data_IF_432170423149
#
_entry.id   IF_432170423149
#
_cell.length_a   1.000
_cell.length_b   1.000
_cell.length_c   1.000
_cell.angle_alpha   90.00
_cell.angle_beta   90.00
_cell.angle_gamma   90.00
#
_symmetry.space_group_name_H-M   'P 1'
#
loop_
_entity.id
_entity.type
_entity.pdbx_description
1 polymer ?
#
# COMPACT_ATOMS: atom_id res chain seq x y z
N UNK A 1 8.52 9.57 -10.74
CA UNK A 1 7.44 8.94 -9.36
C UNK A 1 6.11 9.24 -9.99
N UNK A 2 5.37 8.72 -10.36
CA UNK A 2 4.04 8.47 -10.83
C UNK A 2 3.37 8.59 -9.61
N UNK A 3 2.40 9.18 -9.75
CA UNK A 3 1.74 9.85 -8.44
C UNK A 3 -0.13 10.70 -9.28
N UNK A 4 -1.40 9.88 -8.39
CA UNK A 4 -2.52 10.61 -8.87
C UNK A 4 -3.41 10.92 -7.68
N UNK A 5 -4.38 11.17 -7.35
CA UNK A 5 -5.62 11.58 -6.50
C UNK A 5 -6.79 10.61 -7.04
N UNK A 6 -7.38 9.82 -6.05
CA UNK A 6 -8.66 9.09 -6.08
C UNK A 6 -9.74 10.30 -6.60
N UNK A 7 -10.57 9.69 -7.39
CA UNK A 7 -11.71 10.55 -7.41
C UNK A 7 -13.08 11.11 -6.18
N UNK A 8 -12.61 12.05 -5.66
CA UNK A 8 -13.53 12.50 -4.48
C UNK A 8 -14.44 11.46 -4.46
N UNK A 9 -15.72 11.53 -5.02
CA UNK A 9 -16.63 10.46 -4.89
C UNK A 9 -16.93 9.04 -4.77
N UNK A 10 -15.39 9.03 -4.82
CA UNK A 10 -14.88 7.20 -5.02
C UNK A 10 -14.24 7.38 -3.73
N UNK A 11 -13.66 8.25 -2.73
CA UNK A 11 -12.77 7.48 -1.34
C UNK A 11 -13.44 6.49 -0.84
N UNK A 12 -14.93 6.85 -1.03
CA UNK A 12 -15.72 5.79 0.13
C UNK A 12 -15.43 4.55 -0.51
N UNK A 13 -15.94 4.19 -1.63
CA UNK A 13 -15.40 2.85 -2.74
C UNK A 13 -13.88 2.35 -2.35
N UNK A 14 -13.18 3.38 -2.48
CA UNK A 14 -11.13 2.98 -2.06
C UNK A 14 -11.27 2.35 -0.89
N UNK A 15 -11.90 3.12 0.45
CA UNK A 15 -12.08 2.53 1.77
C UNK A 15 -12.34 1.76 2.13
N UNK A 16 -13.59 1.05 1.54
CA UNK A 16 -14.11 -0.55 1.72
C UNK A 16 -13.29 -1.05 0.50
N UNK A 17 -12.58 -1.25 -0.35
CA UNK A 17 -11.51 -1.78 -0.90
C UNK A 17 -10.23 -2.26 0.07
N UNK A 18 -9.86 -1.29 0.75
CA UNK A 18 -8.60 -1.11 1.58
C UNK A 18 -8.80 -1.91 3.13
N UNK A 19 -9.94 -1.34 3.43
CA UNK A 19 -9.95 -1.96 4.74
C UNK A 19 -11.02 -2.95 5.05
N UNK A 20 -11.89 -3.37 4.13
CA UNK A 20 -12.58 -4.21 3.67
C UNK A 20 -12.78 -5.08 3.42
N UNK A 21 -12.54 -5.12 2.16
CA UNK A 21 -12.01 -6.31 1.02
C UNK A 21 -11.02 -6.81 1.17
N UNK A 22 -10.24 -7.70 0.41
CA UNK A 22 -9.37 -8.69 0.04
C UNK A 22 -8.57 -8.30 -0.80
N UNK A 23 -9.01 -7.12 -1.90
CA UNK A 23 -8.11 -6.36 -2.37
C UNK A 23 -6.78 -5.86 -2.32
N UNK A 24 -6.32 -5.80 -1.63
CA UNK A 24 -4.80 -5.68 -1.05
C UNK A 24 -3.84 -6.53 0.01
N UNK A 25 -4.98 -7.56 -0.43
CA UNK A 25 -4.27 -8.69 0.31
C UNK A 25 -2.87 -9.04 0.50
N UNK A 26 -2.59 -9.04 -0.77
CA UNK A 26 -1.11 -9.84 -1.51
C UNK A 26 0.01 -8.92 -1.58
N UNK A 27 -0.54 -7.59 -0.86
CA UNK A 27 0.54 -6.60 -0.83
C UNK A 27 1.31 -7.15 0.62
N UNK A 28 2.74 -6.81 1.27
CA UNK A 28 2.91 -6.53 2.19
C UNK A 28 2.82 -5.41 2.71
N UNK A 29 2.98 -5.10 3.93
CA UNK A 29 2.55 -4.03 4.64
C UNK A 29 4.38 -3.64 5.14
N UNK A 30 4.34 -2.47 4.75
CA UNK A 30 5.74 -1.71 5.00
C UNK A 30 5.82 -1.01 6.18
N UNK A 31 5.21 -0.21 6.53
CA UNK A 31 4.61 0.88 7.48
C UNK A 31 2.93 1.36 7.44
N UNK A 32 2.35 1.61 8.11
CA UNK A 32 0.76 2.21 8.50
C UNK A 32 0.95 3.17 9.77
N UNK A 33 0.36 4.46 9.43
CA UNK A 33 0.23 5.65 10.67
C UNK A 33 -1.25 5.71 10.43
N UNK A 34 -2.10 6.07 11.01
CA UNK A 34 -3.33 6.24 11.53
C UNK A 34 -3.31 7.39 12.54
N UNK A 35 -3.99 9.04 12.01
CA UNK A 35 -3.95 9.66 13.12
C UNK A 35 -5.87 9.73 13.32
N UNK A 36 -6.50 9.09 14.79
CA UNK A 36 -7.58 9.63 15.27
C UNK A 36 -7.90 10.47 16.63
N UNK A 37 -8.35 9.86 17.22
CA UNK A 37 -8.26 10.95 18.74
C UNK A 37 -6.97 10.44 18.94
N UNK A 38 -5.97 9.69 18.99
CA UNK A 38 -4.32 9.37 18.98
C UNK A 38 -3.25 8.87 17.30
N UNK A 39 -2.61 8.88 17.43
CA UNK A 39 -1.84 8.52 16.57
C UNK A 39 -0.99 7.37 16.94
N UNK A 40 -1.64 6.50 15.87
CA UNK A 40 -1.33 4.61 15.74
C UNK A 40 -0.44 4.83 14.89
N UNK A 41 0.78 3.82 14.62
CA UNK A 41 1.90 3.70 14.31
C UNK A 41 2.11 1.66 14.13
N UNK A 42 2.16 1.17 13.14
CA UNK A 42 2.54 0.01 12.95
C UNK A 42 3.92 -0.09 12.02
N UNK A 43 4.59 -0.55 12.77
CA UNK A 43 5.91 -1.13 11.56
C UNK A 43 5.85 -2.90 11.42
N UNK A 44 5.64 -2.89 9.67
CA UNK A 44 5.12 -4.08 9.13
C UNK A 44 5.93 -4.63 9.25
N UNK A 45 7.39 -4.72 9.74
CA UNK A 45 8.28 -5.69 9.91
C UNK A 45 7.41 -7.66 10.73
N UNK A 46 7.77 -8.18 10.29
CA UNK A 46 6.89 -9.43 11.05
C UNK A 46 8.20 -9.82 12.01
N UNK A 47 7.49 -10.11 13.55
CA UNK A 47 8.47 -10.30 14.68
C UNK A 47 8.55 -11.38 14.79
N UNK A 48 9.82 -11.75 14.68
CA UNK A 48 10.33 -13.57 14.69
C UNK A 48 10.46 -14.00 16.07
N UNK A 49 10.27 -13.14 17.16
CA UNK A 49 10.46 -13.67 18.87
C UNK A 49 8.98 -14.12 18.78
N UNK A 50 7.68 -13.74 17.98
CA UNK A 50 6.75 -13.65 18.32
C UNK A 50 6.14 -15.14 17.30
N UNK A 51 6.91 -15.39 16.21
CA UNK A 51 6.67 -16.93 15.59
C UNK A 51 7.93 -16.93 14.47
N UNK A 52 7.83 -18.11 14.66
CA UNK A 52 9.31 -18.42 13.91
C UNK A 52 9.33 -19.12 12.22
N UNK A 53 8.74 -18.14 11.74
CA UNK A 53 8.88 -18.27 9.88
C UNK A 53 9.72 -16.93 9.80
N UNK A 54 11.27 -18.18 9.75
CA UNK A 54 12.20 -17.48 8.97
C UNK A 54 12.16 -16.69 7.56
N UNK A 55 11.19 -17.06 6.59
CA UNK A 55 10.90 -16.43 5.62
C UNK A 55 10.08 -15.10 5.52
N UNK A 56 9.58 -15.07 6.60
CA UNK A 56 8.24 -13.73 6.81
C UNK A 56 9.63 -12.52 7.24
N UNK A 57 10.05 -11.67 6.22
CA UNK A 57 10.23 -10.12 6.58
C UNK A 57 9.30 -9.39 7.25
N UNK A 58 8.19 -8.88 6.71
CA UNK A 58 6.65 -8.21 6.93
C UNK A 58 5.48 -9.09 6.48
N UNK A 59 4.72 -8.10 7.55
CA UNK A 59 3.30 -8.63 7.83
C UNK A 59 2.59 -8.77 6.00
N UNK A 60 2.10 -9.39 5.60
CA UNK A 60 0.35 -9.30 4.97
C UNK A 60 -0.43 -8.34 5.51
N UNK A 61 -0.85 -7.64 4.05
CA UNK A 61 -2.07 -6.59 4.38
C UNK A 61 -3.19 -7.16 5.52
N UNK A 62 -3.58 -8.58 4.93
CA UNK A 62 -4.37 -9.50 5.26
C UNK A 62 -4.47 -9.34 6.48
N UNK A 63 -3.26 -9.75 7.32
CA UNK A 63 -2.64 -10.09 8.93
C UNK A 63 -3.23 -8.58 9.63
N UNK A 64 -2.88 -7.60 9.23
CA UNK A 64 -3.19 -6.40 10.04
C UNK A 64 -4.51 -5.42 9.34
N UNK A 65 -5.09 -5.63 8.51
CA UNK A 65 -5.98 -5.33 8.26
C UNK A 65 -6.93 -5.26 9.10
N UNK A 66 -7.66 -6.30 10.01
CA UNK A 66 -8.61 -6.04 10.51
C UNK A 66 -8.25 -5.51 12.32
N UNK A 67 -7.06 -5.39 12.57
CA UNK A 67 -6.45 -4.07 13.60
C UNK A 67 -6.70 -3.02 13.00
N UNK A 68 -6.14 -2.26 11.75
CA UNK A 68 -6.50 -1.08 11.21
C UNK A 68 -7.90 -0.57 10.80
N UNK A 69 -9.13 -1.41 10.19
CA UNK A 69 -10.25 -1.42 11.01
C UNK A 69 -10.65 -1.10 11.66
N UNK A 70 -10.39 -1.85 13.34
CA UNK A 70 -10.60 -1.20 14.38
C UNK A 70 -9.89 -0.11 14.83
N UNK A 71 -9.03 0.23 14.51
CA UNK A 71 -8.45 1.46 15.18
C UNK A 71 -9.24 2.87 14.29
N UNK A 72 -9.45 2.28 12.68
CA UNK A 72 -10.52 3.83 12.31
C UNK A 72 -11.87 3.42 12.70
N UNK A 73 -12.67 2.68 12.98
CA UNK A 73 -13.82 1.92 13.26
C UNK A 73 -14.38 3.68 14.68
N UNK A 74 -15.36 4.12 14.31
CA UNK A 74 -15.77 5.48 14.32
C UNK A 74 -17.17 5.82 14.03
N UNK A 75 -17.20 6.84 14.57
CA UNK A 75 -18.39 8.06 14.41
C UNK A 75 -17.28 9.18 13.25
N UNK A 76 -16.49 9.74 13.70
CA UNK A 76 -15.78 10.20 12.78
C UNK A 76 -14.40 9.54 11.79
N UNK A 77 -14.31 9.84 10.80
CA UNK A 77 -13.24 9.59 9.63
C UNK A 77 -12.05 10.06 10.57
N UNK A 78 -10.48 9.38 9.89
CA UNK A 78 -9.36 9.59 10.49
C UNK A 78 -9.34 10.89 9.86
N UNK A 79 -7.97 11.90 10.73
CA UNK A 79 -7.53 12.91 10.41
C UNK A 79 -6.75 12.90 9.20
N UNK A 80 -5.52 11.61 9.63
CA UNK A 80 -4.58 10.99 8.52
C UNK A 80 -4.30 9.99 8.33
N UNK A 81 -4.22 9.77 7.50
CA UNK A 81 -3.91 7.81 7.11
C UNK A 81 -3.00 8.01 6.38
N UNK A 82 -1.94 6.97 5.91
CA UNK A 82 -0.87 6.66 5.45
C UNK A 82 -0.46 5.13 5.53
N UNK A 83 -0.46 4.18 4.26
CA UNK A 83 0.05 2.89 4.18
C UNK A 83 1.24 3.12 3.21
N UNK A 84 2.44 2.07 3.70
CA UNK A 84 3.25 2.09 2.77
C UNK A 84 3.56 0.30 2.30
N UNK A 85 2.98 -0.06 1.56
CA UNK A 85 3.13 -1.37 0.66
C UNK A 85 3.86 -1.86 -0.50
N UNK A 86 3.84 -2.86 0.07
CA UNK A 86 4.78 -3.28 -1.37
C UNK A 86 4.91 -4.82 -1.32
N UNK A 87 5.22 -5.25 -2.81
CA UNK A 87 5.14 -7.11 -3.44
C UNK A 87 6.81 -7.60 -2.38
N UNK A 88 6.58 -8.79 -2.10
CA UNK A 88 7.64 -9.33 -1.93
C UNK A 88 8.87 -9.40 -3.29
N UNK A 89 10.62 -9.23 -2.76
CA UNK A 89 11.07 -9.51 -3.55
C UNK A 89 11.41 -10.98 -4.49
N UNK A 90 10.16 -11.58 -3.90
CA UNK A 90 9.95 -12.96 -5.16
C UNK A 90 8.88 -12.33 -6.31
N UNK A 91 7.91 -11.74 -5.95
CA UNK A 91 6.72 -11.10 -6.78
C UNK A 91 6.95 -10.00 -7.24
N UNK A 92 8.43 -8.93 -7.11
CA UNK A 92 8.54 -8.36 -7.42
C UNK A 92 9.76 -8.55 -8.45
N UNK A 93 10.44 -9.89 -8.62
CA UNK A 93 11.01 -10.29 -9.52
C UNK A 93 9.93 -10.61 -10.51
N UNK A 94 8.53 -10.71 -10.82
CA UNK A 94 7.98 -11.20 -11.99
C UNK A 94 7.53 -10.14 -12.73
N UNK A 95 7.88 -8.97 -12.02
CA UNK A 95 7.39 -7.41 -12.97
C UNK A 95 9.37 -6.93 -13.71
N UNK A 96 10.29 -7.12 -13.35
CA UNK A 96 11.53 -7.35 -13.96
C UNK A 96 12.78 -7.66 -12.88
N UNK A 97 13.28 -8.42 -13.58
CA UNK A 97 14.62 -9.23 -13.10
C UNK A 97 15.40 -8.51 -12.30
N UNK A 98 15.51 -6.89 -12.48
CA UNK A 98 16.11 -6.06 -11.70
C UNK A 98 15.49 -5.53 -10.18
N UNK A 99 14.33 -6.02 -9.98
CA UNK A 99 13.44 -5.36 -8.80
C UNK A 99 13.77 -5.93 -7.58
N UNK A 100 14.47 -5.04 -6.99
CA UNK A 100 14.06 -5.42 -5.31
C UNK A 100 12.83 -5.41 -4.65
N UNK A 101 12.41 -4.10 -4.54
CA UNK A 101 10.76 -3.92 -4.47
C UNK A 101 10.04 -3.10 -5.19
N UNK A 102 8.63 -3.53 -4.96
CA UNK A 102 7.77 -2.64 -5.88
C UNK A 102 7.24 -1.87 -4.84
N UNK A 103 6.76 -0.57 -4.89
CA UNK A 103 6.06 0.12 -3.21
C UNK A 103 4.80 0.94 -4.27
N UNK A 104 3.70 0.85 -3.33
CA UNK A 104 2.56 1.69 -3.60
C UNK A 104 1.99 2.41 -2.06
N UNK A 105 2.50 3.67 -2.30
CA UNK A 105 1.99 4.46 -0.75
C UNK A 105 0.67 5.61 -0.85
N UNK A 106 0.20 5.09 -0.03
CA UNK A 106 -1.45 5.76 -0.04
C UNK A 106 -1.59 6.56 1.02
N UNK A 107 -1.72 7.96 0.98
CA UNK A 107 -2.23 8.92 1.92
C UNK A 107 -3.35 9.35 1.94
N UNK A 108 -4.08 9.14 2.75
CA UNK A 108 -5.30 10.11 3.24
C UNK A 108 -4.98 11.43 4.16
N UNK A 109 -5.07 12.70 3.55
CA UNK A 109 -5.46 13.81 4.54
C UNK A 109 -6.21 15.06 3.81
N UNK A 110 -7.10 15.31 4.53
CA UNK A 110 -7.82 16.58 4.12
C UNK A 110 -9.00 16.08 2.75
N UNK A 111 -9.30 15.02 3.48
CA UNK A 111 -10.37 14.65 2.74
C UNK A 111 -10.08 14.41 0.71
N UNK A 112 -8.60 14.20 0.49
CA UNK A 112 -7.52 13.34 -0.45
C UNK A 112 -7.12 12.56 -0.54
N UNK A 113 -7.24 11.00 -1.26
CA UNK A 113 -6.50 10.00 -1.41
C UNK A 113 -5.32 10.57 -2.32
N UNK A 114 -4.02 10.34 -1.72
CA UNK A 114 -3.34 10.76 -2.99
C UNK A 114 -2.57 8.88 -3.05
N UNK A 115 -2.25 8.21 -4.09
CA UNK A 115 -1.75 7.37 -4.30
C UNK A 115 -0.22 7.94 -5.15
N UNK A 116 0.80 7.26 -4.71
CA UNK A 116 2.38 7.24 -5.89
C UNK A 116 2.77 5.59 -5.52
N UNK A 117 3.86 5.41 -6.78
CA UNK A 117 4.50 4.40 -6.28
C UNK A 117 6.07 4.88 -6.29
N UNK A 118 6.94 3.18 -6.02
CA UNK A 118 7.97 3.73 -6.21
C UNK A 118 8.66 2.05 -6.40
N UNK A 119 10.29 2.22 -7.18
CA UNK A 119 10.55 1.22 -6.85
C UNK A 119 12.13 0.99 -6.61
N UNK A 120 12.17 -0.03 -5.92
CA UNK A 120 13.92 -0.52 -5.54
C UNK A 120 14.64 -1.51 -6.36
N UNK A 121 15.71 -1.19 -7.16
CA UNK A 121 16.54 -1.79 -7.49
C UNK A 121 17.86 -2.77 -7.21
N UNK A 122 18.04 -4.20 -7.68
CA UNK A 122 18.95 -5.19 -7.18
C UNK A 122 20.03 -4.00 -7.32
N UNK A 123 20.73 -4.03 -8.90
CA UNK A 123 21.76 -3.17 -8.99
C UNK A 123 21.50 -1.60 -9.66
N UNK A 124 22.08 -0.74 -9.68
CA UNK A 124 21.81 0.47 -9.92
C UNK A 124 21.56 0.72 -11.64
N UNK A 125 20.50 1.23 -12.23
CA UNK A 125 20.38 1.07 -13.78
C UNK A 125 19.52 2.38 -14.10
N UNK A 126 20.26 3.45 -14.58
CA UNK A 126 19.69 4.20 -15.58
C UNK A 126 17.92 4.25 -16.30
N UNK A 127 17.76 2.56 -16.45
CA UNK A 127 16.88 2.40 -17.25
C UNK A 127 15.54 2.58 -16.16
N UNK A 128 14.55 2.91 -16.80
CA UNK A 128 13.00 3.44 -15.89
C UNK A 128 11.89 2.10 -16.02
N UNK A 129 12.72 1.23 -17.46
CA UNK A 129 11.40 0.15 -17.44
C UNK A 129 10.67 -0.26 -16.04
N UNK A 130 11.53 -0.60 -15.30
CA UNK A 130 11.05 -1.23 -13.91
C UNK A 130 10.01 -0.42 -13.45
N UNK A 131 10.37 1.38 -13.72
CA UNK A 131 9.39 2.06 -12.82
C UNK A 131 7.96 2.39 -14.00
N UNK A 132 8.17 1.95 -15.12
CA UNK A 132 7.49 2.32 -16.09
C UNK A 132 6.30 1.12 -16.25
N UNK A 133 6.90 0.05 -15.96
CA UNK A 133 6.07 -1.70 -15.87
C UNK A 133 4.97 -1.37 -14.52
N UNK A 134 6.02 -0.68 -13.42
CA UNK A 134 5.18 -0.92 -12.08
C UNK A 134 3.94 0.37 -11.82
N UNK A 135 4.20 1.45 -12.61
CA UNK A 135 3.41 2.51 -12.28
C UNK A 135 2.04 1.99 -13.82
N UNK A 136 2.21 1.11 -14.47
CA UNK A 136 1.43 0.65 -15.60
C UNK A 136 0.43 -0.34 -14.59
N UNK A 137 1.28 -1.08 -14.23
CA UNK A 137 0.61 -2.42 -13.16
C UNK A 137 -0.54 -1.94 -12.51
N UNK A 138 0.21 -0.56 -11.38
CA UNK A 138 -1.19 -0.03 -10.13
C UNK A 138 -1.53 0.93 -11.14
N UNK A 139 -1.91 1.42 -11.98
CA UNK A 139 -2.87 2.45 -12.78
C UNK A 139 -3.91 1.03 -13.38
N UNK A 140 -3.36 -0.09 -14.20
CA UNK A 140 -4.27 -1.21 -13.71
C UNK A 140 -5.29 -2.23 -12.92
N UNK A 141 -4.41 -1.77 -12.08
CA UNK A 141 -5.01 -2.33 -10.56
C UNK A 141 -6.30 -1.70 -9.67
N UNK A 142 -5.69 -0.16 -9.69
CA UNK A 142 -6.61 0.74 -9.00
C UNK A 142 -7.95 0.95 -10.18
N UNK A 143 -7.67 0.81 -11.48
CA UNK A 143 -9.20 0.60 -12.88
C UNK A 143 -10.01 -0.64 -12.34
N UNK A 144 -9.34 -2.11 -12.39
CA UNK A 144 -9.49 -3.25 -11.92
C UNK A 144 -10.72 -2.78 -11.09
N UNK A 145 -10.32 -2.37 -9.63
CA UNK A 145 -10.79 -2.05 -8.36
C UNK A 145 -12.00 -0.72 -9.30
N UNK A 146 -12.52 -0.17 -10.07
CA UNK A 146 -13.50 0.42 -9.86
C UNK A 146 -13.14 2.56 -9.85
N UNK A 147 -11.59 2.30 -9.41
CA UNK A 147 -11.24 3.67 -9.27
C UNK A 147 -10.55 4.36 -9.95
N UNK A 148 -10.91 5.43 -9.96
CA UNK A 148 -10.84 6.79 -11.48
C UNK A 148 -9.65 7.59 -10.84
N UNK A 149 -8.41 7.53 -11.46
CA UNK A 149 -7.35 8.72 -11.30
C UNK A 149 -7.54 9.79 -11.79
N UNK A 150 -7.55 10.88 -10.78
CA UNK A 150 -7.15 12.22 -10.85
C UNK A 150 -5.66 13.09 -11.28
N UNK A 151 -5.49 13.58 -11.72
CA UNK A 151 -4.17 14.08 -11.86
C UNK A 151 -4.23 15.33 -11.36
#
# INVERSE_FOLDING_TARGET
MYNFNIEPSQIKLFMNKLLIENSFDDFELRECTIATKATFSIDGKFNKDWDENENKVFCNWSEIRPLAFEIIKGKQKPLYMKYVFAYSDEKALTFHPNAKACFVNIIFKNDVVTVSTGTAQIEFSMNHDLDQVWDSFVSEFFKALGITEVR
#
